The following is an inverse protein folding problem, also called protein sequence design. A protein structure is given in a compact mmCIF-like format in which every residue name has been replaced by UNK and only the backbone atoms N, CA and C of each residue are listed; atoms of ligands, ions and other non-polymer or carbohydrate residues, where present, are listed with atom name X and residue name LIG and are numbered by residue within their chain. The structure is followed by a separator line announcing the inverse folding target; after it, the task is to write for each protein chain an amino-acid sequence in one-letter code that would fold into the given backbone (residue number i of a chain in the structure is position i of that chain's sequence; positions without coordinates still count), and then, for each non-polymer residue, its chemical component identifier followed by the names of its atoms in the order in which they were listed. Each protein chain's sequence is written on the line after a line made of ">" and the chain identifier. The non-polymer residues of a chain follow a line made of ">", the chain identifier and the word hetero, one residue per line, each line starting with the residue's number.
data_IF_941966710363
#
_entry.id   IF_941966710363
#
_cell.length_a   1.000
_cell.length_b   1.000
_cell.length_c   1.000
_cell.angle_alpha   90.00
_cell.angle_beta   90.00
_cell.angle_gamma   90.00
#
_symmetry.space_group_name_H-M   'P 1'
#
loop_
_entity.id
_entity.type
_entity.pdbx_description
1 polymer ?
#
# COMPACT_ATOMS: atom_id res chain seq x y z
N UNK A 1 -13.55 0.67 -3.01
CA UNK A 1 -12.81 0.86 -1.73
C UNK A 1 -11.94 -0.52 -1.05
N UNK A 2 -12.31 -1.44 -1.22
CA UNK A 2 -12.09 -2.92 -0.46
C UNK A 2 -10.93 -2.90 -0.73
N UNK A 3 -10.15 -2.89 -1.68
CA UNK A 3 -8.29 -2.71 -1.07
C UNK A 3 -7.69 -1.87 -0.23
N UNK A 4 -8.42 -0.73 -0.07
CA UNK A 4 -7.81 0.15 1.03
C UNK A 4 -7.64 -0.43 2.47
N UNK A 5 -8.81 -1.54 2.39
CA UNK A 5 -8.75 -1.64 4.28
C UNK A 5 -8.46 -3.54 4.66
N UNK A 6 -7.97 -4.20 2.93
CA UNK A 6 -7.42 -5.34 3.20
C UNK A 6 -5.71 -5.15 3.72
N UNK A 7 -5.10 -5.95 4.02
CA UNK A 7 -3.95 -6.19 4.71
C UNK A 7 -3.07 -5.98 3.20
N UNK A 8 -2.02 -5.65 3.15
CA UNK A 8 -0.88 -5.78 2.05
C UNK A 8 0.39 -5.97 2.58
N UNK A 9 0.64 -7.00 1.63
CA UNK A 9 2.13 -7.72 2.13
C UNK A 9 3.17 -6.73 1.55
N UNK A 10 3.02 -6.00 0.49
CA UNK A 10 4.21 -5.19 0.41
C UNK A 10 3.99 -3.80 1.58
N UNK A 11 3.53 -3.66 2.54
CA UNK A 11 3.02 -2.65 3.75
C UNK A 11 3.24 -3.26 5.25
N UNK A 12 3.96 -4.23 4.49
CA UNK A 12 4.87 -5.38 5.86
C UNK A 12 3.43 -6.21 6.87
N UNK A 13 2.32 -6.16 5.85
CA UNK A 13 0.91 -6.60 6.18
C UNK A 13 -0.10 -5.51 6.80
N UNK A 14 0.00 -4.13 6.93
CA UNK A 14 -0.58 -3.55 7.35
C UNK A 14 -1.19 -3.39 5.96
N UNK A 15 -2.65 -2.08 6.67
CA UNK A 15 -3.76 -1.77 5.73
C UNK A 15 -3.17 -0.20 5.20
N UNK A 16 -3.44 -0.66 3.99
CA UNK A 16 -2.86 1.19 3.51
C UNK A 16 -4.01 2.41 3.70
N UNK A 17 -5.15 2.12 4.89
CA UNK A 17 -5.61 2.91 5.03
C UNK A 17 -5.08 3.42 6.37
N UNK A 18 -4.36 2.59 7.39
CA UNK A 18 -3.57 3.01 8.13
C UNK A 18 -2.26 4.02 8.30
N UNK A 19 -1.67 2.94 7.48
CA UNK A 19 -0.17 3.60 6.85
C UNK A 19 -0.53 4.89 6.21
N UNK A 20 -1.47 5.81 5.71
CA UNK A 20 -1.33 6.68 4.47
C UNK A 20 -1.62 8.07 5.89
N UNK A 21 -1.29 7.22 7.15
CA UNK A 21 -1.82 8.77 8.28
C UNK A 21 -0.78 9.25 8.49
N UNK A 22 0.68 9.21 7.60
CA UNK A 22 2.11 9.57 7.82
C UNK A 22 2.07 9.71 6.51
N UNK A 23 3.23 10.79 6.11
CA UNK A 23 3.20 11.12 5.33
C UNK A 23 4.49 10.30 4.45
N UNK A 24 5.57 9.62 5.01
CA UNK A 24 6.31 7.91 4.51
C UNK A 24 5.80 7.41 3.94
N UNK A 25 4.14 6.69 5.28
CA UNK A 25 3.48 5.61 4.40
C UNK A 25 2.82 5.88 3.43
N UNK A 26 1.89 7.25 3.11
CA UNK A 26 1.57 7.98 1.93
C UNK A 26 2.15 7.50 1.20
N UNK A 27 3.47 7.63 0.90
CA UNK A 27 4.45 7.44 -0.19
C UNK A 27 4.44 5.90 -0.56
N UNK A 28 4.84 5.28 0.35
CA UNK A 28 5.28 3.86 0.76
C UNK A 28 3.20 2.70 -0.08
N UNK A 29 2.19 3.72 -0.12
CA UNK A 29 0.82 3.05 -0.47
C UNK A 29 0.92 3.76 -1.80
N UNK A 30 1.37 4.50 -2.45
CA UNK A 30 1.98 5.21 -4.18
C UNK A 30 3.21 4.24 -4.44
N UNK A 31 3.89 3.52 -3.71
CA UNK A 31 5.20 2.82 -4.32
C UNK A 31 4.61 1.73 -4.61
N UNK A 32 3.73 0.99 -3.98
CA UNK A 32 3.03 -0.29 -4.20
C UNK A 32 1.94 0.09 -5.18
N UNK A 33 1.25 0.97 -5.29
CA UNK A 33 0.10 1.07 -6.27
C UNK A 33 0.54 0.85 -7.40
N UNK A 34 1.94 1.43 -7.76
CA UNK A 34 2.54 1.57 -9.07
C UNK A 34 3.25 0.28 -9.25
N UNK A 35 4.02 -0.29 -8.27
CA UNK A 35 3.99 -1.97 -8.43
C UNK A 35 3.24 -3.15 -8.77
N UNK A 36 1.93 -2.56 -8.33
CA UNK A 36 0.83 -3.15 -9.15
C UNK A 36 0.53 -3.08 -10.36
N UNK A 37 0.52 -2.01 -10.73
CA UNK A 37 0.08 -1.67 -11.98
C UNK A 37 1.08 -2.14 -12.82
N UNK A 38 2.60 -1.90 -12.58
CA UNK A 38 3.49 -2.45 -13.65
C UNK A 38 3.75 -3.78 -13.48
N UNK A 39 2.93 -4.72 -12.64
CA UNK A 39 2.96 -6.22 -12.95
C UNK A 39 4.39 -6.57 -11.89
N UNK A 40 4.95 -5.76 -11.29
CA UNK A 40 5.88 -6.31 -10.52
C UNK A 40 5.38 -6.86 -8.90
N UNK A 41 5.80 -8.18 -8.34
CA UNK A 41 5.72 -8.47 -7.25
C UNK A 41 6.01 -8.26 -6.27
N UNK A 42 4.97 -8.35 -4.73
CA UNK A 42 5.38 -7.13 -3.94
C UNK A 42 6.67 -8.23 -2.89
#
# INVERSE_FOLDING_TARGET
>A
MRWLTRSAWGLGGEKPADVITTPMGAQAVIDLVGRIRHGIPC
#
